data_IF_159502698618
#
_entry.id   IF_159502698618
#
_cell.length_a   1.000
_cell.length_b   1.000
_cell.length_c   1.000
_cell.angle_alpha   90.00
_cell.angle_beta   90.00
_cell.angle_gamma   90.00
#
_symmetry.space_group_name_H-M   'P 1'
#
loop_
_entity.id
_entity.type
_entity.pdbx_description
1 polymer ?
#
# COMPACT_ATOMS: atom_id res chain seq x y z
N UNK A 1 -6.64 -8.14 21.21
CA UNK A 1 -6.72 -7.57 19.88
C UNK A 1 -7.22 -7.56 18.81
N UNK A 2 -8.25 -6.85 18.38
CA UNK A 2 -9.24 -6.77 17.96
C UNK A 2 -8.64 -7.37 16.25
N UNK A 3 -9.42 -8.92 15.60
CA UNK A 3 -8.70 -9.25 13.98
C UNK A 3 -9.10 -8.35 13.30
N UNK A 4 -8.76 -7.61 12.82
CA UNK A 4 -8.50 -6.16 11.47
C UNK A 4 -8.63 -7.25 10.11
N UNK A 5 -9.77 -7.42 9.55
CA UNK A 5 -9.71 -8.39 8.23
C UNK A 5 -8.60 -7.06 7.20
N UNK A 6 -7.73 -7.49 6.44
CA UNK A 6 -7.37 -6.78 5.20
C UNK A 6 -7.34 -6.93 3.61
N UNK A 7 -8.58 -8.01 3.96
CA UNK A 7 -8.85 -9.03 2.44
C UNK A 7 -9.18 -7.49 1.22
N UNK A 8 -10.17 -7.13 1.12
CA UNK A 8 -10.59 -5.81 0.26
C UNK A 8 -8.97 -5.13 -0.67
N UNK A 9 -8.54 -4.38 1.17
CA UNK A 9 -7.50 -3.81 0.84
C UNK A 9 -6.37 -4.05 -0.05
N UNK A 10 -5.69 -5.35 0.40
CA UNK A 10 -5.24 -6.26 -0.27
C UNK A 10 -5.49 -6.52 -1.97
N UNK A 11 -6.47 -6.80 -1.98
CA UNK A 11 -6.56 -7.06 -3.45
C UNK A 11 -6.77 -5.67 -3.76
N UNK A 12 -7.56 -4.37 -3.13
CA UNK A 12 -6.85 -2.86 -4.26
C UNK A 12 -5.64 -2.52 -4.09
N UNK A 13 -4.78 -2.95 -3.27
CA UNK A 13 -3.29 -2.58 -3.40
C UNK A 13 -2.86 -3.19 -4.53
N UNK A 14 -3.08 -4.73 -5.07
CA UNK A 14 -2.40 -6.27 -5.94
C UNK A 14 -3.11 -4.90 -7.27
N UNK A 15 -4.41 -4.44 -7.29
CA UNK A 15 -4.80 -4.00 -8.84
C UNK A 15 -3.46 -2.94 -9.31
N UNK A 16 -3.27 -1.77 -8.33
CA UNK A 16 -2.01 -1.46 -8.56
C UNK A 16 -0.90 -1.75 -8.76
N UNK A 17 -0.74 -2.38 -8.05
CA UNK A 17 0.34 -4.00 -8.47
C UNK A 17 0.64 -4.00 -9.87
N UNK A 18 -0.43 -4.57 -10.35
CA UNK A 18 -0.68 -4.69 -11.96
C UNK A 18 -0.69 -3.78 -12.81
N UNK A 19 -1.16 -2.79 -12.17
CA UNK A 19 -1.45 -1.30 -13.29
C UNK A 19 0.10 -0.86 -13.38
N UNK A 20 0.72 -0.41 -12.28
CA UNK A 20 2.18 -0.51 -12.28
C UNK A 20 3.04 -1.43 -13.37
N UNK A 21 3.02 -2.91 -12.48
CA UNK A 21 3.79 -3.51 -13.81
C UNK A 21 3.23 -4.10 -15.04
N UNK A 22 1.99 -3.37 -15.53
CA UNK A 22 1.98 -3.39 -16.80
C UNK A 22 2.84 -2.11 -17.99
N UNK A 23 3.59 -1.21 -16.84
CA UNK A 23 3.96 -0.15 -17.11
C UNK A 23 5.55 -0.53 -17.80
N UNK A 24 6.03 -1.88 -17.16
CA UNK A 24 7.30 -2.28 -17.46
C UNK A 24 8.15 -1.09 -16.51
N UNK A 25 8.49 -0.79 -15.42
CA UNK A 25 9.13 -0.20 -15.28
C UNK A 25 10.75 -0.26 -14.94
N UNK A 26 11.38 0.48 -15.17
CA UNK A 26 13.01 0.20 -15.23
C UNK A 26 13.38 0.23 -14.23
N UNK A 27 14.61 -0.84 -13.67
CA UNK A 27 15.24 -1.05 -12.50
C UNK A 27 15.78 0.09 -12.06
N UNK A 28 15.34 0.16 -10.92
CA UNK A 28 15.48 1.50 -9.84
C UNK A 28 15.14 2.68 -10.31
N UNK A 29 13.96 2.64 -10.89
CA UNK A 29 13.31 3.57 -10.95
C UNK A 29 12.12 4.08 -9.84
N UNK A 30 11.98 4.97 -9.82
CA UNK A 30 10.86 5.28 -8.89
C UNK A 30 9.31 4.59 -8.65
N UNK A 31 8.73 3.87 -9.74
CA UNK A 31 7.93 3.30 -9.89
C UNK A 31 8.36 1.23 -9.48
N UNK A 32 9.56 1.23 -9.90
CA UNK A 32 10.27 0.01 -9.09
C UNK A 32 10.53 -0.10 -7.94
N UNK A 33 10.85 0.99 -7.55
CA UNK A 33 10.62 0.76 -5.69
C UNK A 33 9.12 1.14 -5.29
N UNK A 34 8.24 1.88 -5.71
CA UNK A 34 6.55 2.10 -5.54
C UNK A 34 6.47 0.17 -5.33
N UNK A 35 6.65 -0.79 -6.52
CA UNK A 35 6.45 -1.67 -6.49
C UNK A 35 6.86 -2.73 -5.46
N UNK A 36 8.16 -2.28 -5.02
CA UNK A 36 8.72 -3.14 -3.89
C UNK A 36 7.91 -3.13 -2.40
N UNK A 37 7.43 -1.74 -2.41
CA UNK A 37 6.36 -1.12 -1.09
C UNK A 37 5.04 -1.88 -1.27
N UNK A 38 4.86 -1.67 -2.37
CA UNK A 38 3.30 -2.39 -2.70
C UNK A 38 3.35 -3.98 -2.58
N UNK A 39 4.24 -4.66 -2.89
CA UNK A 39 4.68 -5.61 -2.98
C UNK A 39 4.56 -6.28 -1.20
N UNK A 40 5.06 -5.67 -0.46
CA UNK A 40 5.41 -6.05 1.14
C UNK A 40 4.12 -5.39 1.54
N UNK A 41 3.61 -4.73 1.54
CA UNK A 41 2.07 -4.34 1.85
C UNK A 41 1.15 -5.66 1.70
N UNK A 42 1.11 -5.93 0.39
CA UNK A 42 -0.04 -6.91 0.07
C UNK A 42 0.42 -8.09 0.64
N UNK A 43 1.53 -8.70 0.63
CA UNK A 43 2.33 -9.75 1.39
C UNK A 43 1.73 -9.59 2.67
N UNK A 44 1.85 -8.62 3.99
CA UNK A 44 1.59 -8.07 5.21
C UNK A 44 0.44 -8.23 5.48
N UNK A 45 -0.42 -8.05 4.27
CA UNK A 45 -1.95 -7.91 4.50
C UNK A 45 -2.40 -9.35 4.23
N UNK A 46 -1.62 -10.43 3.61
CA UNK A 46 -2.55 -12.10 3.73
C UNK A 46 -2.10 -12.68 5.27
N UNK A 47 -3.25 -13.11 5.36
CA UNK A 47 -3.31 -14.15 6.48
C UNK A 47 -2.10 -15.29 6.65
N UNK A 48 -1.88 -15.66 7.90
CA UNK A 48 -2.37 -14.99 9.33
C UNK A 48 -1.50 -13.08 9.01
N UNK A 49 -2.11 -12.41 9.74
CA UNK A 49 -1.61 -11.16 9.34
C UNK A 49 -2.18 -10.11 11.00
N UNK A 50 -1.42 -9.31 11.25
CA UNK A 50 -1.56 -8.47 12.01
C UNK A 50 -1.82 -6.96 11.76
N UNK A 51 -3.00 -6.04 12.57
CA UNK A 51 -2.67 -4.46 12.38
C UNK A 51 -1.30 -3.62 12.21
N UNK A 52 -0.73 -4.14 13.42
CA UNK A 52 0.93 -3.57 13.33
C UNK A 52 1.72 -4.14 11.89
N UNK A 53 1.46 -4.95 11.37
CA UNK A 53 2.64 -5.74 10.85
C UNK A 53 2.49 -4.66 9.19
N UNK A 54 0.36 -4.91 9.14
CA UNK A 54 0.12 -4.18 7.80
C UNK A 54 0.79 -2.09 8.27
N UNK A 55 0.72 -1.74 9.33
CA UNK A 55 1.25 -0.64 9.62
C UNK A 55 2.44 0.24 9.59
N UNK A 56 3.27 -1.06 10.04
CA UNK A 56 5.10 -1.05 9.68
C UNK A 56 5.30 -0.96 8.14
N UNK A 57 4.27 -1.62 7.27
CA UNK A 57 4.63 -1.65 5.61
C UNK A 57 4.09 -0.16 5.22
N UNK A 58 2.98 0.07 5.78
CA UNK A 58 2.18 1.19 5.25
C UNK A 58 3.61 2.64 6.15
N UNK A 59 4.21 2.57 6.75
CA UNK A 59 4.48 3.48 7.43
C UNK A 59 6.23 3.37 6.74
N UNK A 60 6.38 2.51 6.14
CA UNK A 60 7.76 2.53 5.12
C UNK A 60 7.45 3.05 3.17
N UNK A 61 5.98 2.99 2.90
CA UNK A 61 5.45 3.57 1.79
C UNK A 61 4.84 4.97 1.81
N UNK A 62 4.62 5.53 3.49
CA UNK A 62 4.78 6.79 3.33
C UNK A 62 5.92 7.85 3.49
N UNK A 63 7.05 7.23 3.89
CA UNK A 63 8.49 7.73 4.28
C UNK A 63 8.85 7.90 2.61
N UNK A 64 8.65 6.65 2.19
CA UNK A 64 9.06 6.50 0.63
C UNK A 64 8.17 7.93 -0.32
N UNK A 65 7.08 7.81 0.13
CA UNK A 65 6.40 8.87 -0.36
C UNK A 65 6.85 10.36 -0.20
N UNK A 66 7.26 10.66 0.59
CA UNK A 66 7.56 11.94 1.30
C UNK A 66 8.71 11.99 0.43
N UNK A 67 9.92 11.64 1.00
CA UNK A 67 11.10 11.68 0.19
C UNK A 67 11.11 12.10 -0.75
N UNK A 68 10.56 10.93 -1.56
CA UNK A 68 10.68 10.31 -3.24
C UNK A 68 9.92 11.23 -4.43
N UNK A 69 8.40 10.88 -3.62
CA UNK A 69 7.40 11.09 -4.53
C UNK A 69 6.73 12.55 -5.07
N UNK A 70 6.92 13.01 -6.23
CA UNK A 70 6.19 14.51 -6.04
C UNK A 70 4.61 13.85 -6.01
N UNK A 71 4.15 14.92 -5.23
CA UNK A 71 2.81 14.84 -4.67
C UNK A 71 1.32 14.92 -6.48
N UNK A 72 1.81 15.65 -6.79
CA UNK A 72 0.87 16.38 -7.84
C UNK A 72 1.18 15.31 -9.22
N UNK A 73 2.14 13.92 -9.11
CA UNK A 73 2.31 13.28 -9.87
C UNK A 73 1.16 12.06 -9.85
N UNK A 74 1.34 11.23 -10.91
CA UNK A 74 -0.05 9.78 -11.47
C UNK A 74 0.87 9.00 -10.22
N UNK A 75 2.06 9.30 -9.47
CA UNK A 75 2.62 8.17 -8.12
C UNK A 75 2.07 8.40 -7.29
N UNK A 76 2.04 10.15 -6.88
CA UNK A 76 1.92 10.89 -5.83
C UNK A 76 0.21 10.52 -5.58
N UNK A 77 -0.68 10.34 -6.59
CA UNK A 77 -1.86 10.15 -5.93
C UNK A 77 -2.02 8.73 -5.91
N UNK A 78 -1.29 7.87 -6.57
CA UNK A 78 -1.78 6.29 -6.38
C UNK A 78 -1.23 6.11 -4.72
N UNK A 79 -0.36 6.75 -4.05
CA UNK A 79 0.34 6.53 -3.43
C UNK A 79 -0.96 6.78 -2.01
N UNK A 80 -1.55 8.39 -2.10
CA UNK A 80 -2.72 9.32 -1.33
C UNK A 80 -4.00 8.32 -1.02
N UNK A 81 -4.08 7.69 -2.56
CA UNK A 81 -5.15 6.51 -2.65
C UNK A 81 -5.27 5.24 -1.38
N UNK A 82 -3.92 4.83 -1.94
CA UNK A 82 -4.05 3.26 -1.47
C UNK A 82 -3.86 3.38 0.34
N UNK A 83 -2.83 5.05 0.61
CA UNK A 83 -3.30 5.31 1.96
C UNK A 83 -4.23 5.56 2.20
N UNK A 84 -5.21 6.47 1.82
CA UNK A 84 -6.89 6.37 2.25
C UNK A 84 -7.58 5.07 2.73
N UNK A 85 -7.29 3.72 1.72
CA UNK A 85 -8.03 2.96 1.47
C UNK A 85 -7.07 2.06 2.94
N UNK A 86 -6.32 2.02 3.28
CA UNK A 86 -5.90 1.31 4.28
C UNK A 86 -6.40 2.10 5.62
N UNK A 87 -6.84 3.65 5.61
CA UNK A 87 -7.01 4.59 6.53
C UNK A 87 -8.89 4.18 6.68
N UNK A 88 -9.92 3.57 5.44
CA UNK A 88 -10.94 2.68 5.55
C UNK A 88 -10.89 1.83 6.28
N UNK A 89 -9.90 1.22 5.88
CA UNK A 89 -10.06 -0.77 6.46
C UNK A 89 -9.88 -0.24 7.97
N UNK A 90 -9.21 0.19 8.45
CA UNK A 90 -8.99 0.69 9.59
C UNK A 90 -10.03 0.64 10.79
N UNK A 91 -11.15 2.21 10.08
CA UNK A 91 -11.97 2.56 10.40
C UNK A 91 -13.33 2.19 10.76
N UNK A 92 -13.18 1.02 9.28
CA UNK A 92 -14.42 -0.08 9.39
C UNK A 92 -14.54 -1.05 10.51
N UNK A 93 -13.17 -1.53 10.61
CA UNK A 93 -12.77 -2.45 11.87
C UNK A 93 -12.82 -2.16 13.56
N UNK A 94 -12.87 -0.95 13.04
CA UNK A 94 -13.13 -0.03 15.06
C UNK A 94 -14.41 0.11 15.17
N UNK A 95 -15.07 0.20 14.39
CA UNK A 95 -17.47 0.52 14.20
C UNK A 95 -17.79 -1.01 14.35
N UNK A 96 -17.03 -1.96 13.74
CA UNK A 96 -17.53 -3.43 14.17
C UNK A 96 -17.35 -3.98 15.37
#
# INVERSE_FOLDING_TARGET
MRTIYFGDFRIYVLEHIKALEAQNPEHQSTEWFLLRYLGKIAKNSNPPTTPGRVEGSMGGLIRFYVDTIDENSELGDRCIKIYAEYRKTLRFNQES
#
